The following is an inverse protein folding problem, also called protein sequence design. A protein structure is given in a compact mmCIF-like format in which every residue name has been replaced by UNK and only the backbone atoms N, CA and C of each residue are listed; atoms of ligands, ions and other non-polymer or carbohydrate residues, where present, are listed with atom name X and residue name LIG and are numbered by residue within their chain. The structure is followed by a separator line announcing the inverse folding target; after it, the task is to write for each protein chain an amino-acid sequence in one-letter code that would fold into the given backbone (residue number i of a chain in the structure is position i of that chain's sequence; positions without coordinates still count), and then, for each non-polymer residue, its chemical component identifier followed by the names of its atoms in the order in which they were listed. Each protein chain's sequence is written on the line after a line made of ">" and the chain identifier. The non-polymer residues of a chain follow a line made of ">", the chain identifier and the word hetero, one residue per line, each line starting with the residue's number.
data_IF_936794320021
#
_entry.id   IF_936794320021
#
_cell.length_a   1.000
_cell.length_b   1.000
_cell.length_c   1.000
_cell.angle_alpha   90.00
_cell.angle_beta   90.00
_cell.angle_gamma   90.00
#
_symmetry.space_group_name_H-M   'P 1'
#
loop_
_entity.id
_entity.type
_entity.pdbx_description
1 polymer ?
#
# COMPACT_ATOMS: atom_id res chain seq x y z
N UNK A 1 15.68 -6.78 5.87
CA UNK A 1 15.14 -8.30 6.83
C UNK A 1 14.75 -9.05 6.13
N UNK A 2 14.62 -10.45 6.37
CA UNK A 2 13.95 -11.14 5.69
C UNK A 2 12.36 -10.84 5.82
N UNK A 3 11.62 -11.09 4.93
CA UNK A 3 10.18 -11.29 4.86
C UNK A 3 9.39 -12.62 5.20
N UNK A 4 8.31 -12.68 5.84
CA UNK A 4 7.73 -13.84 5.70
C UNK A 4 6.82 -14.03 4.50
N UNK A 5 6.43 -15.05 3.81
CA UNK A 5 5.75 -15.56 2.63
C UNK A 5 5.71 -16.55 2.06
N UNK A 6 4.65 -17.21 0.82
CA UNK A 6 4.74 -17.87 0.67
C UNK A 6 4.61 -17.64 -0.79
N UNK A 7 5.34 -18.65 -1.49
CA UNK A 7 6.21 -19.14 -2.86
C UNK A 7 5.39 -20.29 -3.11
N UNK A 8 4.43 -20.50 -4.50
CA UNK A 8 3.98 -21.66 -5.03
C UNK A 8 3.93 -20.83 -6.83
N UNK A 9 3.88 -22.09 -7.68
CA UNK A 9 3.69 -21.70 -9.17
C UNK A 9 2.61 -20.83 -9.55
N UNK A 10 1.48 -20.51 -8.29
CA UNK A 10 0.37 -19.94 -8.65
C UNK A 10 0.37 -18.50 -7.67
N UNK A 11 1.03 -18.47 -6.79
CA UNK A 11 0.88 -17.06 -5.67
C UNK A 11 2.43 -16.96 -5.18
N UNK A 12 2.74 -15.82 -5.19
CA UNK A 12 4.20 -15.62 -4.46
C UNK A 12 3.68 -14.21 -3.70
N UNK A 13 3.56 -14.49 -2.38
CA UNK A 13 3.95 -13.38 -1.32
C UNK A 13 4.86 -13.17 -0.50
N UNK A 14 5.21 -11.62 -0.37
CA UNK A 14 6.04 -11.02 0.55
C UNK A 14 5.56 -10.20 1.95
N UNK A 15 5.67 -10.84 2.76
CA UNK A 15 4.23 -10.06 4.31
C UNK A 15 5.43 -9.51 4.79
N UNK A 16 5.34 -8.17 5.10
CA UNK A 16 6.41 -6.98 5.42
C UNK A 16 6.03 -7.56 7.44
N UNK A 17 4.85 -7.96 7.47
CA UNK A 17 4.11 -7.75 8.98
C UNK A 17 3.54 -9.37 9.15
N UNK A 18 3.33 -9.74 10.51
CA UNK A 18 2.84 -10.96 10.56
C UNK A 18 1.47 -11.11 9.92
N UNK A 19 1.35 -11.98 8.96
CA UNK A 19 0.37 -12.42 8.03
C UNK A 19 0.05 -13.52 7.56
N UNK A 20 -1.19 -14.33 7.66
CA UNK A 20 -1.29 -15.65 7.39
C UNK A 20 -0.35 -16.53 8.38
N UNK A 21 -0.08 -17.80 7.77
CA UNK A 21 0.76 -18.43 8.26
C UNK A 21 2.52 -17.89 9.08
N UNK A 22 2.94 -16.63 8.49
CA UNK A 22 3.61 -16.46 8.70
C UNK A 22 3.68 -15.13 10.33
N UNK A 23 4.48 -15.19 11.46
CA UNK A 23 4.40 -14.89 12.71
C UNK A 23 5.65 -14.34 13.11
N UNK A 24 5.90 -12.88 13.29
CA UNK A 24 7.18 -12.85 14.21
C UNK A 24 6.37 -11.56 14.97
N UNK A 25 6.17 -11.51 16.43
CA UNK A 25 5.96 -11.24 17.25
C UNK A 25 6.36 -9.49 17.60
N UNK A 26 7.36 -9.38 16.98
CA UNK A 26 7.92 -8.25 16.31
C UNK A 26 7.29 -7.19 15.37
N UNK A 27 6.84 -7.65 14.50
CA UNK A 27 6.32 -7.29 13.24
C UNK A 27 4.87 -7.61 13.05
N UNK A 28 4.29 -7.23 13.81
CA UNK A 28 2.46 -7.30 13.80
C UNK A 28 2.19 -5.71 13.32
N UNK A 29 2.45 -4.82 13.41
CA UNK A 29 2.04 -3.53 12.66
C UNK A 29 3.11 -2.78 12.86
N UNK A 30 2.83 -1.38 12.07
CA UNK A 30 3.55 -0.46 12.49
C UNK A 30 2.63 0.65 12.40
N UNK A 31 2.16 1.38 13.65
CA UNK A 31 1.16 2.19 13.87
C UNK A 31 -0.34 1.64 13.50
N UNK A 32 -0.90 1.93 12.94
CA UNK A 32 -2.22 1.76 11.89
C UNK A 32 -2.04 0.91 10.96
N UNK A 33 -0.57 1.32 10.26
CA UNK A 33 -0.19 0.34 9.43
C UNK A 33 -0.62 -1.23 9.64
N UNK A 34 -1.48 -2.19 9.46
CA UNK A 34 -1.60 -3.54 9.86
C UNK A 34 -0.88 -4.39 8.74
N UNK A 35 -0.44 -4.36 7.18
CA UNK A 35 -0.29 -4.77 6.55
C UNK A 35 0.03 -4.50 5.55
N UNK A 36 1.05 -5.02 4.82
CA UNK A 36 2.17 -4.62 3.67
C UNK A 36 2.57 -5.86 3.07
N UNK A 37 1.99 -6.45 1.79
CA UNK A 37 2.16 -7.80 0.99
C UNK A 37 2.71 -6.59 -0.30
N UNK A 38 3.81 -7.73 -0.72
CA UNK A 38 3.95 -8.13 -1.98
C UNK A 38 3.97 -8.91 -3.25
N UNK A 39 2.61 -8.79 -3.55
CA UNK A 39 1.81 -10.09 -4.12
C UNK A 39 2.20 -10.12 -5.57
N UNK A 40 2.45 -11.33 -6.01
CA UNK A 40 2.84 -11.53 -7.41
C UNK A 40 1.67 -13.27 -7.55
N UNK A 41 0.79 -13.04 -8.36
CA UNK A 41 -0.22 -14.13 -8.87
C UNK A 41 -0.44 -13.99 -10.31
N UNK A 42 0.15 -15.55 -10.21
CA UNK A 42 0.01 -15.88 -11.80
C UNK A 42 -1.09 -15.74 -13.15
N UNK A 43 -1.32 -15.89 -13.98
CA UNK A 43 -2.57 -15.71 -14.94
C UNK A 43 -3.67 -16.81 -14.28
N UNK A 44 -4.66 -16.51 -14.44
CA UNK A 44 -5.99 -17.14 -14.17
C UNK A 44 -6.27 -16.88 -12.77
N UNK A 45 -5.08 -17.22 -11.64
CA UNK A 45 -5.35 -17.37 -10.62
C UNK A 45 -5.38 -16.00 -9.56
N UNK A 46 -5.65 -16.43 -8.37
CA UNK A 46 -5.89 -14.86 -7.10
C UNK A 46 -6.33 -15.86 -6.21
N UNK A 47 -7.21 -14.76 -5.22
CA UNK A 47 -8.15 -15.49 -4.29
C UNK A 47 -9.37 -15.18 -4.34
N UNK A 48 -9.96 -16.22 -3.91
CA UNK A 48 -11.21 -16.44 -3.83
C UNK A 48 -12.09 -15.96 -2.99
N UNK A 49 -12.99 -15.52 -2.78
CA UNK A 49 -14.25 -15.15 -2.04
C UNK A 49 -13.86 -15.42 -0.61
N UNK A 50 -13.47 -14.23 0.18
CA UNK A 50 -13.34 -14.22 1.64
C UNK A 50 -13.43 -12.69 2.80
N UNK A 51 -13.59 -12.65 3.64
CA UNK A 51 -14.25 -12.00 4.33
C UNK A 51 -13.63 -10.94 4.93
N UNK A 52 -14.19 -9.46 5.23
CA UNK A 52 -13.05 -8.53 5.80
C UNK A 52 -14.34 -8.15 6.24
N UNK A 53 -13.86 -7.10 8.43
CA UNK A 53 -14.67 -6.38 8.28
C UNK A 53 -13.54 -5.31 9.16
N UNK A 54 -14.38 -4.01 9.09
CA UNK A 54 -13.56 -3.22 10.47
C UNK A 54 -11.92 -2.80 9.68
N UNK A 55 -11.46 -2.95 8.62
CA UNK A 55 -10.44 -2.63 7.55
C UNK A 55 -10.72 -2.36 6.32
N UNK A 56 -9.19 -0.95 6.20
CA UNK A 56 -9.47 -0.04 5.46
C UNK A 56 -8.23 -1.10 4.26
N UNK A 57 -8.51 -1.03 3.26
CA UNK A 57 -7.86 -2.27 2.09
C UNK A 57 -7.40 -1.03 0.98
N UNK A 58 -5.72 -0.64 0.74
CA UNK A 58 -5.48 -0.28 -0.51
C UNK A 58 -5.14 -1.28 -1.18
N UNK A 59 -5.62 -1.46 -2.55
CA UNK A 59 -4.34 -2.26 -3.83
C UNK A 59 -3.92 -1.24 -4.56
N UNK A 60 -2.52 -1.67 -4.97
CA UNK A 60 -1.93 -0.65 -6.39
C UNK A 60 -1.36 -1.87 -7.26
N UNK A 61 -1.73 -1.81 -7.74
CA UNK A 61 -1.49 -2.33 -8.91
C UNK A 61 -0.11 -2.02 -9.68
N UNK A 62 0.83 -2.58 -9.76
CA UNK A 62 2.28 -2.13 -10.37
C UNK A 62 2.93 -2.64 -11.43
N UNK A 63 2.34 -3.62 -11.77
CA UNK A 63 2.24 -4.67 -13.37
C UNK A 63 0.91 -5.38 -13.37
N UNK A 64 0.63 -5.58 -14.97
CA UNK A 64 -0.65 -6.46 -15.02
C UNK A 64 -2.03 -5.91 -14.93
N UNK A 65 -3.41 -6.36 -14.64
CA UNK A 65 -4.52 -6.39 -13.98
C UNK A 65 -5.02 -6.90 -12.79
N UNK A 66 -4.94 -6.75 -11.66
CA UNK A 66 -6.35 -7.29 -11.16
C UNK A 66 -7.92 -7.15 -10.77
N UNK A 67 -8.90 -8.16 -11.26
CA UNK A 67 -10.04 -7.87 -11.38
C UNK A 67 -10.25 -8.32 -9.75
N UNK A 68 -11.04 -6.99 -8.98
CA UNK A 68 -11.66 -7.15 -7.86
C UNK A 68 -13.26 -7.31 -8.20
N UNK A 69 -13.93 -8.04 -7.11
CA UNK A 69 -15.44 -9.08 -6.86
C UNK A 69 -16.23 -8.94 -5.71
N UNK A 70 -16.89 -8.02 -5.45
CA UNK A 70 -17.50 -8.12 -4.33
C UNK A 70 -19.16 -8.12 -3.58
N UNK A 71 -19.41 -8.54 -2.35
CA UNK A 71 -20.51 -8.76 -1.98
C UNK A 71 -21.44 -7.31 -1.86
N UNK A 72 -21.00 -6.23 -2.89
CA UNK A 72 -21.80 -4.59 -3.09
C UNK A 72 -22.47 -5.22 -4.25
N UNK A 73 -21.39 -5.60 -5.08
CA UNK A 73 -21.84 -6.34 -6.60
C UNK A 73 -20.71 -5.32 -7.20
N UNK A 74 -19.90 -4.99 -7.04
CA UNK A 74 -18.58 -4.46 -7.45
C UNK A 74 -18.08 -5.08 -8.33
N UNK A 75 -17.93 -4.92 -9.59
CA UNK A 75 -16.47 -6.00 -10.77
C UNK A 75 -15.97 -4.67 -11.12
N UNK A 76 -14.83 -4.83 -10.92
CA UNK A 76 -13.82 -3.58 -11.38
C UNK A 76 -12.48 -4.03 -11.69
N UNK A 77 -11.45 -3.88 -13.28
CA UNK A 77 -10.42 -4.23 -12.75
C UNK A 77 -9.31 -2.89 -12.50
N UNK A 78 -8.54 -3.58 -11.79
CA UNK A 78 -7.42 -2.69 -11.04
C UNK A 78 -6.31 -2.30 -12.05
N UNK A 79 -5.42 -1.31 -12.81
CA UNK A 79 -4.31 -1.46 -13.52
C UNK A 79 -3.13 -0.23 -12.99
N UNK A 80 -1.95 -0.09 -13.16
CA UNK A 80 -1.14 0.65 -12.86
C UNK A 80 -1.63 1.84 -13.19
N UNK A 81 -1.51 2.80 -12.31
CA UNK A 81 -2.30 4.05 -12.40
C UNK A 81 -3.43 4.53 -11.96
N UNK A 82 -3.93 3.60 -11.45
CA UNK A 82 -5.35 3.51 -10.28
C UNK A 82 -4.92 3.22 -9.33
N UNK A 83 -5.98 3.34 -7.99
CA UNK A 83 -5.58 2.73 -6.93
C UNK A 83 -7.09 2.19 -6.60
N UNK A 84 -7.21 1.33 -5.96
CA UNK A 84 -8.53 0.71 -5.03
C UNK A 84 -8.18 0.82 -3.47
N UNK A 85 -9.39 1.42 -2.80
CA UNK A 85 -9.84 1.40 -1.67
C UNK A 85 -11.04 0.89 -1.29
N UNK A 86 -10.95 -0.10 -0.17
CA UNK A 86 -12.02 -0.54 0.41
C UNK A 86 -12.54 -0.78 1.55
N UNK A 87 -13.05 0.35 2.22
CA UNK A 87 -13.39 -0.08 3.54
C UNK A 87 -14.51 -1.04 4.24
N UNK A 88 -14.03 -2.32 4.10
CA UNK A 88 -14.86 -3.33 4.89
C UNK A 88 -15.88 -2.80 5.97
N UNK A 89 -15.84 -2.21 6.76
CA UNK A 89 -17.01 -1.66 7.66
C UNK A 89 -17.74 -2.81 8.34
N UNK A 90 -18.75 -2.97 8.36
CA UNK A 90 -19.34 -3.39 9.22
C UNK A 90 -19.12 -5.29 8.44
N UNK A 91 -18.68 -5.53 7.33
CA UNK A 91 -18.03 -6.51 6.76
C UNK A 91 -18.85 -6.85 5.10
N UNK A 92 -17.67 -7.02 4.41
CA UNK A 92 -17.67 -7.62 3.32
C UNK A 92 -17.47 -8.91 2.88
N UNK A 93 -18.00 -9.61 1.91
CA UNK A 93 -16.58 -10.54 0.94
C UNK A 93 -16.46 -9.99 -0.57
N UNK A 94 -15.09 -10.26 -0.85
CA UNK A 94 -14.66 -9.71 -1.76
C UNK A 94 -14.12 -11.32 -2.94
N UNK A 95 -13.66 -10.78 -3.82
CA UNK A 95 -12.60 -11.75 -4.52
C UNK A 95 -11.57 -11.12 -5.17
N UNK A 96 -10.22 -11.47 -5.22
CA UNK A 96 -9.28 -10.59 -5.96
C UNK A 96 -8.36 -11.43 -7.07
N UNK A 97 -8.83 -11.68 -8.23
CA UNK A 97 -8.27 -12.56 -9.92
C UNK A 97 -7.24 -11.96 -10.06
N UNK A 98 -6.10 -12.75 -10.85
CA UNK A 98 -5.70 -11.77 -11.80
C UNK A 98 -6.37 -11.59 -13.21
N UNK A 99 -6.24 -10.35 -13.64
CA UNK A 99 -7.40 -10.63 -15.16
C UNK A 99 -6.86 -11.07 -16.57
N UNK A 100 -6.03 -11.25 -16.29
CA UNK A 100 -4.75 -11.71 -17.39
C UNK A 100 -5.03 -13.62 -17.57
N UNK A 101 -5.41 -14.11 -18.84
CA UNK A 101 -4.69 -15.67 -18.71
C UNK A 101 -3.44 -15.76 -19.30
N UNK A 102 -2.38 -14.61 -19.27
CA UNK A 102 -1.28 -14.88 -20.01
C UNK A 102 -0.27 -14.17 -19.33
N UNK A 103 -0.70 -13.73 -18.56
CA UNK A 103 0.54 -12.91 -17.59
C UNK A 103 0.29 -12.50 -16.46
N UNK A 104 1.47 -12.39 -15.49
CA UNK A 104 1.02 -12.17 -13.84
C UNK A 104 0.85 -10.99 -13.87
N UNK A 105 0.06 -10.52 -12.55
CA UNK A 105 -0.21 -9.48 -12.21
C UNK A 105 0.60 -9.48 -10.55
N UNK A 106 0.99 -8.21 -10.62
CA UNK A 106 1.80 -8.04 -9.32
C UNK A 106 1.13 -6.30 -8.60
N UNK A 107 1.09 -6.56 -7.37
CA UNK A 107 0.26 -5.42 -6.94
C UNK A 107 1.35 -5.47 -5.47
N UNK A 108 0.70 -4.22 -4.59
CA UNK A 108 0.94 -4.03 -3.39
C UNK A 108 -0.91 -4.11 -2.38
N UNK A 109 -0.72 -4.65 -1.42
CA UNK A 109 -2.05 -4.91 -0.72
C UNK A 109 -1.80 -4.49 0.71
N UNK A 110 -2.49 -3.55 0.82
CA UNK A 110 -2.18 -2.58 2.37
C UNK A 110 -3.46 -2.55 3.19
N UNK A 111 -2.85 -3.22 4.55
CA UNK A 111 -4.43 -2.59 5.11
C UNK A 111 -3.89 -2.11 6.66
N UNK A 112 -5.03 -1.28 6.81
CA UNK A 112 -5.19 0.15 8.03
C UNK A 112 -5.91 -0.23 8.09
N UNK A 113 -5.67 -0.15 9.91
CA UNK A 113 -7.43 0.28 10.90
C UNK A 113 -7.72 0.88 10.96
N UNK A 114 -9.00 0.88 11.06
CA UNK A 114 -9.82 2.32 10.73
C UNK A 114 -10.16 2.84 12.29
N UNK A 115 -10.09 4.11 12.00
CA UNK A 115 -10.44 5.17 12.84
C UNK A 115 -11.60 5.01 14.27
N UNK A 116 -12.84 4.45 13.56
CA UNK A 116 -13.72 3.93 14.34
C UNK A 116 -14.29 2.38 13.89
N UNK A 117 -14.82 1.27 14.40
CA UNK A 117 -15.55 0.17 14.24
C UNK A 117 -17.04 0.13 13.49
N UNK A 118 -17.08 -0.31 12.12
CA UNK A 118 -18.67 -0.63 12.22
C UNK A 118 -18.95 0.46 10.94
N UNK A 119 -17.90 1.22 10.26
CA UNK A 119 -18.04 2.25 8.83
C UNK A 119 -19.51 1.50 8.33
N UNK A 120 -19.54 2.16 7.11
CA UNK A 120 -20.40 1.56 6.15
C UNK A 120 -19.32 0.63 4.79
N UNK A 121 -20.02 -0.81 4.56
CA UNK A 121 -18.92 -0.64 3.75
C UNK A 121 -18.66 0.23 2.40
N UNK A 122 -17.51 0.30 1.77
CA UNK A 122 -17.60 1.11 0.38
C UNK A 122 -16.42 0.38 -0.36
N UNK A 123 -16.58 0.59 -1.54
CA UNK A 123 -15.55 0.86 -2.52
C UNK A 123 -15.32 1.80 -3.16
N UNK A 124 -14.41 2.37 -3.81
CA UNK A 124 -13.46 3.22 -4.40
C UNK A 124 -12.66 3.14 -5.61
N UNK A 125 -12.56 2.93 -6.48
CA UNK A 125 -11.80 3.27 -7.40
C UNK A 125 -11.19 4.46 -8.36
N UNK A 126 -10.08 5.04 -8.36
CA UNK A 126 -9.87 6.59 -8.52
C UNK A 126 -8.18 6.33 -9.35
N UNK A 127 -8.66 6.74 -10.58
CA UNK A 127 -7.04 7.53 -11.44
C UNK A 127 -6.24 8.49 -11.20
N UNK A 128 -5.27 8.13 -11.01
CA UNK A 128 -4.88 9.29 -10.16
C UNK A 128 -4.05 10.07 -11.24
N UNK A 129 -3.70 11.14 -10.61
CA UNK A 129 -3.05 12.41 -11.48
C UNK A 129 -1.88 11.82 -11.79
N UNK A 130 -1.53 12.34 -13.23
CA UNK A 130 0.29 12.12 -13.39
C UNK A 130 1.41 12.91 -12.31
N UNK A 131 2.13 11.35 -11.82
CA UNK A 131 2.54 12.23 -10.73
C UNK A 131 4.12 12.87 -11.26
N UNK A 132 4.70 13.83 -10.72
CA UNK A 132 6.03 14.35 -10.84
C UNK A 132 6.91 13.73 -10.37
N UNK A 133 8.22 13.47 -11.36
CA UNK A 133 9.53 13.31 -10.45
C UNK A 133 10.08 14.27 -9.40
N UNK A 134 10.62 13.85 -8.53
CA UNK A 134 11.15 14.23 -7.55
C UNK A 134 10.10 14.73 -6.59
N UNK A 135 8.83 14.53 -6.67
CA UNK A 135 8.24 15.31 -6.02
C UNK A 135 6.82 14.05 -5.26
N UNK A 136 6.98 13.81 -3.35
CA UNK A 136 5.79 13.40 -3.02
C UNK A 136 4.35 13.27 -3.89
N UNK A 137 4.11 12.34 -4.57
CA UNK A 137 2.69 11.98 -5.46
C UNK A 137 1.70 11.55 -3.84
N UNK A 138 0.84 12.20 -3.53
CA UNK A 138 -0.53 11.78 -2.54
C UNK A 138 -1.09 10.83 -3.63
N UNK A 139 -1.55 9.90 -2.79
CA UNK A 139 -2.14 8.95 -3.72
C UNK A 139 -3.64 8.67 -2.73
N UNK A 140 -3.30 8.39 -1.29
CA UNK A 140 -4.44 8.22 -0.70
C UNK A 140 -4.50 9.32 0.65
N UNK A 141 -5.51 9.57 0.77
CA UNK A 141 -5.97 10.73 2.43
C UNK A 141 -6.73 10.03 3.17
N UNK A 142 -6.90 11.06 3.96
CA UNK A 142 -8.55 10.95 5.05
C UNK A 142 -9.69 11.53 4.15
N UNK A 143 -11.17 11.02 4.36
CA UNK A 143 -11.74 11.06 4.48
C UNK A 143 -12.22 13.19 3.96
N UNK A 144 -12.44 13.59 3.06
CA UNK A 144 -12.57 15.00 2.36
C UNK A 144 -11.39 15.56 2.69
N UNK A 145 -9.88 15.38 2.69
CA UNK A 145 -8.91 15.76 2.56
C UNK A 145 -7.71 15.04 1.38
N UNK A 146 -8.49 14.55 0.25
CA UNK A 146 -7.63 14.63 -0.81
C UNK A 146 -7.82 14.83 -1.61
N UNK A 147 -8.70 14.78 -2.54
CA UNK A 147 -9.37 15.58 -3.92
C UNK A 147 -9.63 14.64 -5.01
N UNK A 148 -10.03 14.93 -6.43
CA UNK A 148 -10.50 13.92 -7.30
C UNK A 148 -9.87 13.22 -7.85
N UNK A 149 -8.51 13.24 -7.72
CA UNK A 149 -7.51 11.94 -8.21
C UNK A 149 -7.04 11.15 -6.76
N UNK A 150 -7.21 11.12 -6.04
CA UNK A 150 -7.00 10.55 -4.29
C UNK A 150 -8.41 9.79 -3.78
N UNK A 151 -7.66 8.30 -3.38
CA UNK A 151 -8.61 7.30 -2.62
C UNK A 151 -8.47 8.10 -1.64
N UNK A 152 -9.64 7.63 -0.62
CA UNK A 152 -9.65 8.02 1.01
C UNK A 152 -10.02 7.16 1.99
N UNK A 153 -9.82 6.76 2.77
CA UNK A 153 -9.72 5.98 3.69
C UNK A 153 -10.43 6.34 5.77
N UNK A 154 -11.13 6.00 6.18
CA UNK A 154 -11.66 6.11 7.66
C UNK A 154 -10.31 5.80 8.34
N UNK A 155 -9.68 6.49 8.32
CA UNK A 155 -8.54 6.39 9.23
C UNK A 155 -7.27 8.08 8.85
N UNK A 156 -6.81 9.09 9.68
CA UNK A 156 -5.73 9.91 10.17
C UNK A 156 -4.53 9.24 9.00
N UNK A 157 -4.51 8.74 8.15
CA UNK A 157 -3.87 8.10 6.85
C UNK A 157 -3.36 8.49 5.91
N UNK A 158 -2.32 8.56 5.38
CA UNK A 158 -1.80 9.21 3.79
C UNK A 158 -0.77 8.09 3.32
N UNK A 159 -1.11 7.91 1.95
CA UNK A 159 -0.20 7.54 1.25
C UNK A 159 0.43 7.99 -0.03
N UNK A 160 1.56 8.06 -0.26
CA UNK A 160 2.28 8.69 -1.17
C UNK A 160 3.36 7.93 -2.42
N UNK A 161 3.08 7.92 -3.65
CA UNK A 161 4.32 7.70 -4.39
C UNK A 161 5.00 8.68 -4.33
N UNK A 162 6.38 8.02 -4.68
CA UNK A 162 7.59 8.81 -5.39
C UNK A 162 8.36 7.98 -6.12
N UNK A 163 8.85 8.74 -7.35
CA UNK A 163 9.87 8.36 -8.38
C UNK A 163 11.13 9.68 -8.27
N UNK A 164 11.95 8.90 -7.79
CA UNK A 164 12.98 9.80 -7.43
C UNK A 164 14.19 9.13 -8.71
N UNK A 165 14.88 10.71 -8.56
CA UNK A 165 16.21 10.47 -9.95
C UNK A 165 17.28 10.02 -8.79
N UNK A 166 18.50 9.87 -9.41
CA UNK A 166 19.54 9.28 -8.60
C UNK A 166 20.02 10.50 -8.29
N UNK A 167 20.90 10.68 -7.18
CA UNK A 167 21.64 11.52 -6.54
C UNK A 167 20.48 12.73 -5.83
N UNK A 168 18.81 13.01 -6.40
CA UNK A 168 18.10 13.95 -5.91
C UNK A 168 17.73 13.58 -4.41
N UNK A 169 17.66 14.78 -3.44
CA UNK A 169 17.04 14.67 -2.38
C UNK A 169 15.81 15.31 -2.10
N UNK A 170 14.58 14.70 -1.52
CA UNK A 170 13.25 15.31 -1.29
C UNK A 170 13.07 15.40 0.21
N UNK A 171 12.85 16.53 0.38
CA UNK A 171 12.54 16.95 2.06
C UNK A 171 11.04 16.22 2.08
N UNK A 172 10.38 14.71 3.01
CA UNK A 172 9.36 14.47 3.65
C UNK A 172 8.92 14.90 4.79
N UNK A 173 7.67 15.18 4.77
CA UNK A 173 7.35 15.67 5.77
C UNK A 173 5.65 15.18 6.22
N UNK A 174 5.93 15.18 7.56
CA UNK A 174 4.37 14.55 8.42
C UNK A 174 3.72 15.34 7.78
N UNK A 175 2.34 14.62 7.49
CA UNK A 175 0.56 16.03 7.63
C UNK A 175 0.81 16.44 8.67
N UNK A 176 0.71 15.20 10.05
CA UNK A 176 0.30 15.72 11.43
C UNK A 176 1.35 15.42 12.11
N UNK A 177 2.37 16.36 13.16
CA UNK A 177 3.19 16.15 14.22
C UNK A 177 2.50 14.87 15.09
N UNK A 178 3.53 14.70 15.32
CA UNK A 178 3.74 13.11 15.80
C UNK A 178 3.57 11.94 15.41
N UNK A 179 3.36 11.98 14.16
CA UNK A 179 2.85 10.90 13.01
C UNK A 179 4.43 10.23 12.90
N UNK A 180 4.44 8.77 12.58
CA UNK A 180 5.27 8.10 12.00
C UNK A 180 5.07 7.89 10.59
N UNK A 181 6.09 7.50 9.81
CA UNK A 181 6.12 7.26 8.54
C UNK A 181 6.38 5.74 8.52
N UNK A 182 5.89 4.99 7.38
CA UNK A 182 6.73 3.99 6.85
C UNK A 182 7.00 3.89 5.31
N UNK A 183 8.30 3.87 5.09
CA UNK A 183 9.31 4.00 3.93
C UNK A 183 9.47 2.16 3.29
N UNK A 184 8.61 2.76 1.88
CA UNK A 184 8.73 1.32 1.60
C UNK A 184 8.90 1.11 -0.13
N UNK A 185 10.51 0.80 -0.08
CA UNK A 185 10.98 0.79 -1.85
C UNK A 185 10.59 -0.49 -2.94
N UNK A 186 9.99 0.27 -3.92
CA UNK A 186 9.51 -0.62 -4.97
C UNK A 186 10.69 -1.05 -5.92
N UNK A 187 11.21 0.19 -5.99
CA UNK A 187 12.75 -0.71 -7.50
C UNK A 187 13.83 0.49 -7.02
N UNK A 188 15.02 0.59 -7.05
CA UNK A 188 16.28 1.09 -7.03
C UNK A 188 16.08 1.07 -5.25
N UNK A 189 17.11 2.08 -5.11
CA UNK A 189 17.69 2.40 -4.00
C UNK A 189 17.60 3.59 -3.45
N UNK A 190 16.98 3.80 -1.88
CA UNK A 190 16.87 5.01 -1.34
C UNK A 190 18.05 5.10 0.02
N UNK A 191 18.49 6.47 0.07
CA UNK A 191 18.71 6.62 1.58
C UNK A 191 17.48 7.73 2.24
N UNK A 192 17.00 6.98 3.17
CA UNK A 192 16.04 7.44 3.86
C UNK A 192 16.30 8.15 5.48
N UNK A 193 16.42 9.24 6.30
CA UNK A 193 16.20 9.49 7.50
C UNK A 193 17.93 8.80 7.55
N UNK A 194 18.95 8.50 6.83
CA UNK A 194 19.98 8.10 7.46
C UNK A 194 20.11 6.75 7.23
N UNK A 195 19.28 5.93 6.50
CA UNK A 195 19.86 4.32 6.68
C UNK A 195 19.26 4.24 4.94
N UNK A 196 20.38 3.37 4.31
CA UNK A 196 19.94 2.91 2.94
C UNK A 196 18.90 1.73 3.24
N UNK A 197 17.81 1.53 1.90
CA UNK A 197 16.86 1.00 1.73
C UNK A 197 17.27 0.09 -0.05
N UNK A 198 17.08 -0.93 -0.11
CA UNK A 198 17.32 -1.56 -1.72
C UNK A 198 15.79 -1.89 -2.17
N UNK A 199 15.72 -2.64 -2.86
CA UNK A 199 14.75 -3.01 -3.55
C UNK A 199 13.85 -3.80 -2.44
N UNK A 200 12.27 -3.53 -2.65
CA UNK A 200 11.84 -4.47 -1.34
C UNK A 200 12.33 -4.41 -0.06
N UNK A 201 12.63 -3.24 0.22
CA UNK A 201 12.83 -2.70 1.94
C UNK A 201 11.68 -2.03 2.19
N UNK A 202 11.65 -2.20 3.57
CA UNK A 202 10.93 -0.83 4.26
C UNK A 202 11.38 -0.43 6.07
N UNK A 203 10.84 0.39 6.36
CA UNK A 203 11.12 0.78 7.11
C UNK A 203 10.70 1.93 7.86
N UNK A 204 10.29 1.99 9.07
CA UNK A 204 9.48 2.84 10.34
C UNK A 204 10.01 4.14 10.52
N UNK A 205 9.81 5.48 10.27
CA UNK A 205 10.30 6.20 11.12
C UNK A 205 9.61 6.86 12.08
N UNK A 206 9.95 7.42 13.04
CA UNK A 206 9.31 7.96 14.27
C UNK A 206 10.24 9.04 14.75
N UNK A 207 9.29 10.12 15.66
CA UNK A 207 10.20 10.75 16.55
C UNK A 207 10.42 11.89 14.97
N UNK A 208 10.20 12.18 14.17
CA UNK A 208 10.45 12.93 13.43
C UNK A 208 9.66 13.63 12.44
N UNK A 209 9.39 15.00 12.27
CA UNK A 209 8.58 15.49 12.06
C UNK A 209 8.34 16.05 10.25
N UNK A 210 9.60 15.73 9.88
CA UNK A 210 10.80 15.66 8.46
C UNK A 210 11.85 15.01 8.18
N UNK A 211 12.26 14.52 7.65
CA UNK A 211 13.71 13.49 6.67
C UNK A 211 13.53 13.87 5.41
N UNK A 212 15.19 13.74 5.16
CA UNK A 212 15.56 13.87 3.76
C UNK A 212 15.29 12.28 3.32
N UNK A 213 14.95 12.26 1.87
CA UNK A 213 15.02 10.38 1.03
C UNK A 213 15.60 11.20 -0.28
N UNK A 214 17.04 10.26 -0.07
CA UNK A 214 17.90 10.58 -1.63
C UNK A 214 17.63 9.52 -2.17
N UNK A 215 17.80 9.41 -3.52
CA UNK A 215 17.76 8.43 -4.34
C UNK A 215 19.47 7.97 -4.88
N UNK A 216 19.69 6.71 -4.59
CA UNK A 216 20.89 6.27 -4.68
C UNK A 216 21.27 5.85 -5.74
N UNK A 217 20.06 5.53 -6.40
CA UNK A 217 19.78 4.67 -7.71
C UNK A 217 18.40 5.73 -8.26
N UNK A 218 18.04 5.49 -9.10
CA UNK A 218 16.82 6.12 -10.16
C UNK A 218 16.03 5.17 -8.85
N UNK A 219 14.56 5.26 -8.61
CA UNK A 219 13.79 4.75 -7.57
C UNK A 219 12.19 4.99 -8.01
N UNK A 220 11.37 3.88 -7.30
CA UNK A 220 10.24 4.22 -6.69
C UNK A 220 10.07 4.11 -5.18
N UNK A 221 9.34 4.52 -5.09
CA UNK A 221 8.87 4.24 -3.48
C UNK A 221 7.31 4.26 -3.12
N UNK A 222 6.88 3.53 -2.28
CA UNK A 222 5.61 4.60 -1.47
C UNK A 222 5.99 4.60 0.26
N UNK A 223 5.44 5.62 0.43
CA UNK A 223 5.12 5.61 1.91
C UNK A 223 3.57 6.06 2.42
N UNK A 224 3.68 5.43 3.73
CA UNK A 224 2.53 5.88 4.39
C UNK A 224 3.11 6.89 5.71
N UNK A 225 2.07 7.54 6.20
CA UNK A 225 2.18 8.34 7.24
C UNK A 225 0.69 7.98 7.71
N UNK A 226 1.19 7.75 9.48
CA UNK A 226 -0.16 8.04 10.32
C UNK A 226 0.19 8.37 11.34
N UNK A 227 -0.90 8.79 12.68
CA UNK A 227 -0.93 8.82 13.60
C UNK A 227 0.40 6.73 14.51
N UNK A 228 1.03 7.26 15.19
CA UNK A 228 1.88 6.48 15.83
C UNK A 228 0.84 6.37 17.30
N UNK A 229 0.14 4.72 17.34
CA UNK A 229 -0.84 4.57 18.68
C UNK A 229 0.74 3.83 20.06
#
# INVERSE_FOLDING_TARGET
>A
MPRGGATGAELQTHHTFSFANYYDPRRVHFGALRVLNDDTVAPGEGFGTHPHDNMEIVSIALEGALRHGDSMGNMKVLRPGEIQVMSAGTGITHSEMNASETEPVKFLQIWVLTDAQNHTPRYNQVELAPAKRNVPHVIVAPEGRGGEHVGWVHQDAWFYTLDLDKDRVVEYRMNTRGHGAYVFVIEGSVEAAGEELGPRDGMGITGADEFPIKGETDAKAVSYTHLTL
#
